data_IF_700727183671
#
_entry.id   IF_700727183671
#
_cell.length_a   1.000
_cell.length_b   1.000
_cell.length_c   1.000
_cell.angle_alpha   90.00
_cell.angle_beta   90.00
_cell.angle_gamma   90.00
#
_symmetry.space_group_name_H-M   'P 1'
#
loop_
_entity.id
_entity.type
_entity.pdbx_description
1 polymer ?
#
# COMPACT_ATOMS: atom_id res chain seq x y z
N UNK A 1 23.84 60.25 0.25
CA UNK A 1 24.37 58.61 1.10
C UNK A 1 23.43 58.30 1.82
N UNK A 2 22.12 58.28 2.58
CA UNK A 2 21.20 57.70 3.32
C UNK A 2 20.55 56.74 2.67
N UNK A 3 20.08 56.95 1.22
CA UNK A 3 19.40 56.09 0.24
C UNK A 3 20.15 54.75 0.32
N UNK A 4 21.11 54.65 -0.22
CA UNK A 4 22.00 53.26 -0.62
C UNK A 4 22.01 52.47 0.69
N UNK A 5 22.43 52.45 1.47
CA UNK A 5 22.42 52.32 2.77
C UNK A 5 20.87 51.59 3.17
N UNK A 6 20.05 52.33 3.46
CA UNK A 6 18.02 52.06 3.45
C UNK A 6 18.14 50.90 2.52
N UNK A 7 18.50 51.38 1.30
CA UNK A 7 18.42 50.25 -0.07
C UNK A 7 18.87 48.77 0.39
N UNK A 8 20.06 48.50 0.53
CA UNK A 8 21.15 47.51 1.11
C UNK A 8 20.70 46.99 2.17
N UNK A 9 19.74 48.00 3.33
CA UNK A 9 19.34 46.91 4.07
C UNK A 9 17.68 46.33 3.97
N UNK A 10 17.36 47.15 3.06
CA UNK A 10 15.89 46.48 2.55
C UNK A 10 16.01 45.20 1.70
N UNK A 11 17.14 45.07 0.83
CA UNK A 11 17.29 44.23 -0.24
C UNK A 11 17.98 42.68 0.67
N UNK A 12 18.62 43.40 2.09
CA UNK A 12 19.30 41.99 3.05
C UNK A 12 18.16 41.68 3.19
N UNK A 13 17.01 42.22 3.51
CA UNK A 13 16.06 41.71 4.19
C UNK A 13 15.20 40.71 3.75
N UNK A 14 14.89 41.59 2.37
CA UNK A 14 14.08 40.22 0.93
C UNK A 14 14.62 39.71 0.40
N UNK A 15 15.96 39.25 1.22
CA UNK A 15 16.54 37.84 0.15
C UNK A 15 17.00 37.51 1.75
N UNK A 16 16.41 37.87 3.03
CA UNK A 16 16.39 36.56 3.90
C UNK A 16 15.24 36.04 3.90
N UNK A 17 14.10 36.89 3.75
CA UNK A 17 12.41 36.24 3.95
C UNK A 17 12.52 35.40 2.35
N UNK A 18 13.26 35.88 1.11
CA UNK A 18 13.09 34.99 -0.06
C UNK A 18 13.78 33.74 0.30
N UNK A 19 14.84 33.41 1.39
CA UNK A 19 15.55 32.40 1.59
C UNK A 19 14.42 31.54 2.69
N UNK A 20 13.90 32.36 3.49
CA UNK A 20 13.48 31.41 4.30
C UNK A 20 12.40 31.13 3.99
N UNK A 21 11.29 31.69 3.07
CA UNK A 21 10.25 31.31 2.11
C UNK A 21 10.79 30.19 1.14
N UNK A 22 11.65 29.64 0.34
CA UNK A 22 12.47 29.19 -0.43
C UNK A 22 12.88 27.78 0.60
N UNK A 23 13.44 28.09 1.74
CA UNK A 23 13.42 26.69 2.68
C UNK A 23 11.97 25.92 3.03
N UNK A 24 11.04 26.67 3.67
CA UNK A 24 9.64 26.45 3.72
C UNK A 24 9.21 25.82 2.81
N UNK A 25 9.08 26.35 1.70
CA UNK A 25 8.81 25.57 0.75
C UNK A 25 9.18 23.89 0.47
N UNK A 26 10.11 24.25 0.48
CA UNK A 26 11.18 22.67 -0.11
C UNK A 26 11.38 21.79 0.99
N UNK A 27 11.02 22.44 2.85
CA UNK A 27 10.64 21.30 3.43
C UNK A 27 8.94 20.75 3.15
N UNK A 28 7.96 21.33 2.73
CA UNK A 28 6.64 21.17 2.63
C UNK A 28 6.67 20.37 1.31
N UNK A 29 7.73 19.82 0.33
CA UNK A 29 7.37 19.58 -1.08
C UNK A 29 8.47 18.42 -0.68
N UNK A 30 9.35 18.05 0.07
CA UNK A 30 10.38 17.70 0.66
C UNK A 30 9.73 15.76 0.15
N UNK A 31 10.60 15.21 -0.83
CA UNK A 31 10.72 13.88 -1.14
C UNK A 31 10.96 12.76 -0.12
N UNK A 32 10.08 12.11 -0.25
CA UNK A 32 9.89 10.86 0.66
C UNK A 32 11.00 9.28 0.08
N UNK A 33 12.20 9.03 1.12
CA UNK A 33 12.70 7.71 0.80
C UNK A 33 11.77 6.67 0.92
N UNK A 34 11.89 5.64 0.37
CA UNK A 34 11.54 4.45 0.69
C UNK A 34 12.93 3.66 0.68
N UNK A 35 12.96 3.14 2.22
CA UNK A 35 14.33 2.67 2.61
C UNK A 35 14.35 0.72 2.49
N UNK A 36 12.83 0.11 3.19
CA UNK A 36 13.28 -1.34 2.91
C UNK A 36 11.56 -1.56 3.11
N UNK A 37 11.55 -2.54 2.64
CA UNK A 37 9.74 -3.08 2.61
C UNK A 37 9.85 -4.42 3.00
N UNK A 38 8.62 -5.01 3.33
CA UNK A 38 8.22 -6.26 3.10
C UNK A 38 6.52 -6.39 2.56
N UNK A 39 6.17 -7.64 2.22
CA UNK A 39 5.19 -8.03 2.04
C UNK A 39 4.59 -9.43 2.16
N UNK A 40 3.38 -9.59 2.61
CA UNK A 40 2.61 -10.99 2.30
C UNK A 40 0.95 -10.99 1.36
N UNK A 41 1.46 -11.98 -0.03
CA UNK A 41 0.25 -11.60 -0.79
C UNK A 41 0.04 -12.98 -1.15
N UNK A 42 -0.93 -13.50 -1.84
CA UNK A 42 -1.43 -14.79 -2.71
C UNK A 42 -0.32 -15.30 -2.92
N UNK A 43 -0.05 -16.27 -3.92
CA UNK A 43 0.26 -17.12 -5.00
C UNK A 43 1.81 -17.20 -4.03
N UNK A 44 1.77 -17.68 -3.22
CA UNK A 44 3.55 -17.77 -2.24
C UNK A 44 3.88 -16.57 -1.64
N UNK A 45 3.57 -15.60 -2.21
CA UNK A 45 4.40 -14.51 -1.92
C UNK A 45 4.85 -14.25 -0.50
N UNK A 46 6.10 -14.09 0.05
CA UNK A 46 6.44 -13.81 0.99
C UNK A 46 7.71 -12.83 0.89
N UNK A 47 7.81 -12.35 0.19
CA UNK A 47 9.04 -10.75 0.13
C UNK A 47 8.61 -10.22 -1.47
N UNK A 48 9.32 -8.85 -1.05
CA UNK A 48 9.11 -8.02 -2.79
C UNK A 48 9.41 -8.78 -3.83
N UNK A 49 10.59 -9.41 -3.60
CA UNK A 49 10.90 -9.79 -4.41
C UNK A 49 9.97 -11.07 -5.19
N UNK A 50 9.45 -12.26 -4.46
CA UNK A 50 8.31 -13.06 -4.51
C UNK A 50 7.49 -12.00 -5.47
N UNK A 51 6.78 -11.04 -5.03
CA UNK A 51 5.72 -9.96 -5.62
C UNK A 51 6.19 -10.02 -6.91
N UNK A 52 7.39 -9.37 -6.99
CA UNK A 52 8.18 -8.87 -8.56
C UNK A 52 8.34 -10.61 -9.63
N UNK A 53 8.31 -11.51 -8.76
CA UNK A 53 8.58 -12.82 -9.50
C UNK A 53 7.01 -13.10 -10.38
N UNK A 54 6.54 -12.93 -8.88
CA UNK A 54 4.84 -13.18 -9.30
C UNK A 54 3.92 -12.50 -10.61
N UNK A 55 4.40 -11.13 -10.31
CA UNK A 55 4.08 -10.33 -11.95
C UNK A 55 4.84 -10.07 -12.74
N UNK A 56 6.10 -10.40 -13.21
CA UNK A 56 6.75 -10.80 -13.98
C UNK A 56 6.60 -11.70 -15.02
N UNK A 57 6.60 -12.92 -13.85
CA UNK A 57 5.86 -13.94 -14.58
C UNK A 57 4.38 -14.08 -15.34
N UNK A 58 3.82 -12.81 -14.51
CA UNK A 58 2.33 -13.37 -15.34
C UNK A 58 1.49 -14.07 -14.67
N UNK A 59 1.85 -14.45 -13.39
CA UNK A 59 1.13 -15.30 -12.68
C UNK A 59 -0.34 -15.01 -11.86
N UNK A 60 -1.42 -15.76 -11.97
CA UNK A 60 -2.72 -15.42 -11.32
C UNK A 60 -3.11 -15.98 -10.13
N UNK A 61 -2.97 -15.59 -9.00
CA UNK A 61 -2.77 -15.74 -7.76
C UNK A 61 -4.41 -16.12 -7.19
N UNK A 62 -5.62 -16.24 -7.84
CA UNK A 62 -6.34 -16.48 -7.30
C UNK A 62 -6.54 -18.18 -7.16
N UNK A 63 -7.34 -18.38 -5.90
CA UNK A 63 -7.23 -20.28 -5.38
C UNK A 63 -8.76 -19.98 -4.99
N UNK A 64 -9.16 -21.12 -4.65
CA UNK A 64 -9.92 -21.70 -3.41
C UNK A 64 -9.51 -21.25 -2.12
N UNK A 65 -10.37 -21.37 -1.00
CA UNK A 65 -10.11 -20.89 0.08
C UNK A 65 -8.97 -22.18 0.80
N UNK A 66 -7.87 -21.90 1.50
CA UNK A 66 -7.64 -22.58 2.17
C UNK A 66 -8.13 -23.70 3.02
N UNK A 67 -7.74 -24.91 2.88
CA UNK A 67 -8.98 -26.10 3.48
C UNK A 67 -8.62 -26.06 5.51
N UNK A 68 -7.40 -25.32 6.00
CA UNK A 68 -7.26 -25.11 6.72
C UNK A 68 -7.88 -23.99 7.58
N UNK A 69 -8.62 -23.11 6.75
CA UNK A 69 -9.81 -22.18 7.46
C UNK A 69 -10.88 -22.73 7.89
N UNK A 70 -11.48 -23.91 7.29
CA UNK A 70 -12.35 -24.79 7.72
C UNK A 70 -13.67 -24.30 7.19
N UNK A 71 -13.67 -23.54 6.15
CA UNK A 71 -15.14 -22.80 5.42
C UNK A 71 -15.82 -24.08 4.53
N UNK A 72 -16.92 -23.45 4.27
CA UNK A 72 -17.87 -24.69 3.64
C UNK A 72 -16.98 -24.79 2.13
N UNK A 73 -17.30 -26.02 1.53
CA UNK A 73 -16.97 -26.19 0.58
C UNK A 73 -17.81 -25.42 -1.49
N UNK A 74 -18.66 -24.58 -0.87
CA UNK A 74 -18.90 -23.55 -1.81
C UNK A 74 -18.34 -22.13 -1.19
N UNK A 75 -17.06 -21.79 -0.50
CA UNK A 75 -16.90 -20.81 -0.14
C UNK A 75 -16.31 -20.19 -1.29
N UNK A 76 -16.13 -19.33 -2.01
CA UNK A 76 -15.64 -18.94 -3.01
C UNK A 76 -14.35 -18.64 -3.18
N UNK A 77 -13.76 -18.35 -4.41
CA UNK A 77 -12.51 -18.37 -4.54
C UNK A 77 -12.30 -16.48 -4.24
N UNK A 78 -10.43 -16.74 -4.49
CA UNK A 78 -10.19 -15.31 -4.04
C UNK A 78 -8.47 -15.25 -3.90
N UNK A 79 -7.75 -14.38 -3.62
CA UNK A 79 -6.43 -14.68 -3.03
C UNK A 79 -6.67 -14.76 -1.47
N UNK A 80 -6.06 -16.17 -1.31
CA UNK A 80 -5.70 -15.87 0.09
C UNK A 80 -4.28 -16.34 0.25
N UNK A 81 -3.58 -16.51 1.63
CA UNK A 81 -2.59 -16.62 2.24
C UNK A 81 -2.51 -17.79 2.86
N UNK A 82 -1.48 -18.45 2.53
CA UNK A 82 -1.10 -20.03 2.51
C UNK A 82 -0.88 -20.36 4.75
N UNK A 83 -0.29 -19.51 4.80
CA UNK A 83 -0.02 -20.04 6.57
C UNK A 83 -0.49 -19.30 7.70
N UNK A 84 -1.87 -18.60 7.41
CA UNK A 84 -2.34 -17.25 8.29
C UNK A 84 -1.99 -17.86 9.93
N UNK A 85 -2.12 -19.39 9.76
CA UNK A 85 -2.31 -19.61 11.37
C UNK A 85 -0.85 -19.69 12.07
N UNK A 86 0.07 -19.69 11.34
CA UNK A 86 1.47 -19.59 11.98
C UNK A 86 1.91 -18.63 12.04
N UNK A 87 2.51 -18.41 13.58
CA UNK A 87 3.07 -17.36 13.84
C UNK A 87 4.09 -17.90 14.97
N UNK A 88 5.68 -16.78 15.31
CA UNK A 88 7.00 -16.95 15.92
C UNK A 88 6.31 -15.97 17.20
N UNK A 89 5.67 -16.42 18.16
CA UNK A 89 5.38 -15.48 19.50
C UNK A 89 6.27 -14.90 20.32
N UNK A 90 7.10 -15.75 20.63
CA UNK A 90 7.86 -15.93 21.36
C UNK A 90 9.55 -15.00 21.18
N UNK A 91 9.75 -14.76 19.74
CA UNK A 91 10.64 -13.96 18.97
C UNK A 91 10.16 -12.23 19.38
N UNK A 92 8.75 -12.26 19.26
CA UNK A 92 8.21 -10.68 19.48
C UNK A 92 7.57 -10.67 21.16
N UNK A 93 8.14 -11.63 21.86
CA UNK A 93 7.78 -11.52 23.35
C UNK A 93 6.31 -11.72 23.79
N UNK A 94 6.09 -12.55 22.86
CA UNK A 94 4.57 -12.55 23.33
C UNK A 94 4.32 -14.05 24.04
N UNK A 95 3.53 -14.47 24.97
CA UNK A 95 3.44 -15.82 25.17
C UNK A 95 2.19 -17.07 24.13
N UNK A 96 2.00 -17.77 24.10
CA UNK A 96 1.38 -19.05 23.15
C UNK A 96 0.08 -18.46 23.26
N UNK A 97 -0.82 -18.43 25.11
CA UNK A 97 -1.88 -18.04 25.02
C UNK A 97 -2.46 -16.19 24.02
N UNK A 98 -1.47 -15.29 24.61
CA UNK A 98 -1.60 -14.09 23.78
C UNK A 98 -1.57 -14.50 21.77
N UNK A 99 -1.04 -15.26 22.02
CA UNK A 99 -0.51 -15.21 20.53
C UNK A 99 -2.55 -16.34 19.79
N UNK A 100 -2.75 -17.07 20.63
CA UNK A 100 -4.10 -17.80 19.96
C UNK A 100 -5.03 -16.62 19.86
N UNK A 101 -5.48 -15.60 20.70
CA UNK A 101 -6.60 -14.28 20.20
C UNK A 101 -5.73 -13.76 19.68
N UNK A 102 -4.72 -13.22 19.34
CA UNK A 102 -4.14 -12.38 18.45
C UNK A 102 -4.66 -11.89 17.37
N UNK A 103 -5.66 -11.02 16.75
CA UNK A 103 -5.67 -11.37 15.41
C UNK A 103 -4.49 -11.13 14.46
N UNK A 104 -4.60 -12.33 13.46
CA UNK A 104 -3.95 -12.74 12.08
C UNK A 104 -3.06 -11.23 11.54
N UNK A 105 -4.36 -10.54 11.34
CA UNK A 105 -3.50 -9.15 10.92
C UNK A 105 -2.29 -8.55 11.43
N UNK A 106 -2.35 -8.53 12.78
CA UNK A 106 -1.27 -8.22 13.86
C UNK A 106 -0.27 -8.85 14.09
N UNK A 107 0.00 -10.17 13.55
CA UNK A 107 0.78 -10.70 13.30
C UNK A 107 1.65 -10.65 12.43
N UNK A 108 0.68 -10.63 11.36
CA UNK A 108 1.65 -9.93 9.63
C UNK A 108 2.28 -9.19 9.95
N UNK A 109 1.76 -8.16 10.61
CA UNK A 109 2.16 -6.97 11.07
C UNK A 109 3.46 -6.74 11.66
N UNK A 110 3.60 -7.64 12.56
CA UNK A 110 4.87 -7.94 13.28
C UNK A 110 6.33 -8.41 12.54
N UNK A 111 5.76 -9.53 12.18
CA UNK A 111 6.62 -10.28 11.25
C UNK A 111 7.18 -9.28 10.07
N UNK A 112 6.22 -8.40 8.90
CA UNK A 112 6.33 -7.67 8.11
C UNK A 112 6.89 -5.99 8.51
N UNK A 113 6.77 -6.17 9.57
CA UNK A 113 7.48 -4.68 10.44
C UNK A 113 8.67 -5.37 10.80
N UNK A 114 9.36 -5.71 10.95
CA UNK A 114 10.46 -6.42 11.51
C UNK A 114 11.49 -6.57 10.52
N UNK A 115 11.12 -7.16 8.79
CA UNK A 115 11.76 -7.57 7.82
C UNK A 115 11.82 -6.32 7.14
N UNK A 116 10.56 -5.48 7.05
CA UNK A 116 10.55 -4.32 6.28
C UNK A 116 12.16 -3.54 7.08
N UNK A 117 11.90 -3.23 8.23
CA UNK A 117 13.32 -2.53 9.39
C UNK A 117 14.48 -3.35 8.42
N UNK A 118 14.50 -4.49 8.84
CA UNK A 118 15.79 -5.00 8.50
C UNK A 118 16.03 -5.22 7.08
N UNK A 119 15.43 -5.12 6.32
CA UNK A 119 15.69 -5.11 4.77
C UNK A 119 15.96 -3.43 4.42
N UNK A 120 15.51 -2.39 5.32
CA UNK A 120 16.16 -1.02 5.39
C UNK A 120 17.67 -0.87 5.30
N UNK A 121 18.54 -1.84 5.74
CA UNK A 121 19.52 -2.04 6.25
C UNK A 121 19.86 -1.44 7.96
N UNK A 122 18.40 -1.43 8.73
CA UNK A 122 18.59 -0.59 10.07
C UNK A 122 17.94 -1.81 11.06
N UNK A 123 18.78 -1.41 12.08
CA UNK A 123 18.48 -2.98 13.14
C UNK A 123 17.72 -2.44 13.99
N UNK A 124 16.71 -3.40 14.12
CA UNK A 124 15.28 -2.87 15.11
C UNK A 124 15.71 -2.72 16.34
N UNK A 125 16.56 -3.29 17.34
CA UNK A 125 16.76 -2.85 18.39
C UNK A 125 17.65 -1.42 18.67
N UNK A 126 17.78 -1.11 17.95
CA UNK A 126 18.79 0.34 17.89
C UNK A 126 17.50 1.35 17.74
N UNK A 127 16.35 1.36 17.42
CA UNK A 127 15.59 1.97 16.60
C UNK A 127 14.30 1.99 18.02
N UNK A 128 14.89 1.40 19.14
CA UNK A 128 14.25 1.56 20.15
C UNK A 128 14.12 2.96 21.60
N UNK A 129 13.12 4.10 21.52
CA UNK A 129 13.05 5.21 21.75
C UNK A 129 13.45 6.16 21.19
N UNK A 130 13.63 5.54 19.57
CA UNK A 130 13.56 6.68 18.55
C UNK A 130 12.20 7.43 18.12
N UNK A 131 12.70 8.62 17.65
CA UNK A 131 11.13 9.42 16.84
C UNK A 131 10.58 8.46 15.94
N UNK A 132 10.03 7.39 15.54
CA UNK A 132 9.78 6.72 14.88
C UNK A 132 8.30 6.65 14.92
N UNK A 133 7.55 7.13 13.92
CA UNK A 133 6.05 7.01 13.89
C UNK A 133 5.66 5.50 13.01
N UNK A 134 4.51 5.28 13.25
CA UNK A 134 3.92 4.13 13.07
C UNK A 134 2.20 4.49 12.60
N UNK A 135 2.08 4.05 10.97
CA UNK A 135 0.66 4.41 10.59
C UNK A 135 0.51 3.09 10.01
N UNK A 136 -0.76 2.60 10.27
CA UNK A 136 -1.37 1.82 10.00
C UNK A 136 -3.04 2.05 8.76
N UNK A 137 -2.86 1.33 7.73
CA UNK A 137 -3.79 0.94 6.82
C UNK A 137 -4.69 -0.26 7.68
N UNK A 138 -6.05 -0.48 8.45
CA UNK A 138 -6.90 -1.97 8.28
C UNK A 138 -7.71 -1.62 7.82
N UNK A 139 -8.64 -2.96 7.63
CA UNK A 139 -10.02 -2.96 7.44
C UNK A 139 -10.04 -4.11 8.14
N UNK A 140 -11.20 -4.21 8.62
CA UNK A 140 -12.02 -5.57 9.21
C UNK A 140 -11.85 -5.73 10.37
N UNK A 141 -12.19 -6.72 11.39
CA UNK A 141 -12.45 -6.78 12.78
C UNK A 141 -13.40 -7.82 12.74
N UNK A 142 -13.36 -8.96 11.76
CA UNK A 142 -14.41 -9.75 11.73
C UNK A 142 -13.54 -11.09 12.62
N UNK A 143 -12.44 -10.99 12.51
CA UNK A 143 -11.62 -12.15 13.74
C UNK A 143 -12.30 -11.64 15.14
N UNK A 144 -12.64 -10.77 15.52
CA UNK A 144 -13.22 -10.09 16.54
C UNK A 144 -14.49 -10.49 16.83
N UNK A 145 -15.31 -10.12 15.52
CA UNK A 145 -16.61 -10.32 15.44
C UNK A 145 -17.18 -12.32 15.53
N UNK A 146 -16.00 -12.58 14.64
CA UNK A 146 -15.99 -14.37 14.86
C UNK A 146 -16.00 -15.01 15.98
N UNK A 147 -14.43 -14.35 17.13
CA UNK A 147 -14.71 -15.08 17.77
C UNK A 147 -15.06 -14.67 19.42
N UNK A 148 -15.39 -13.93 19.61
CA UNK A 148 -16.16 -12.76 20.93
C UNK A 148 -17.19 -14.03 21.47
N UNK A 149 -18.09 -14.59 20.94
CA UNK A 149 -19.45 -15.05 21.34
C UNK A 149 -18.99 -16.40 21.06
N UNK A 150 -17.38 -17.01 20.85
CA UNK A 150 -17.18 -18.89 21.27
C UNK A 150 -15.97 -18.98 21.65
N UNK A 151 -15.11 -17.96 22.32
CA UNK A 151 -14.51 -18.10 23.00
C UNK A 151 -14.81 -18.02 24.60
N UNK A 152 -13.68 -19.30 25.64
CA UNK A 152 -14.34 -18.48 27.47
C UNK A 152 -13.81 -17.24 27.95
N UNK A 153 -14.52 -16.65 28.62
CA UNK A 153 -14.31 -15.67 29.00
C UNK A 153 -13.24 -14.83 29.28
N UNK A 154 -12.27 -15.79 29.79
CA UNK A 154 -10.71 -15.65 30.48
C UNK A 154 -10.20 -15.36 29.29
N UNK A 155 -10.66 -15.93 27.93
CA UNK A 155 -9.69 -15.48 26.82
C UNK A 155 -9.90 -13.95 26.12
N UNK A 156 -11.85 -13.96 25.77
CA UNK A 156 -12.07 -12.92 26.10
C UNK A 156 -11.72 -11.42 26.31
N UNK A 157 -10.85 -11.59 27.26
CA UNK A 157 -10.02 -9.77 27.42
C UNK A 157 -8.79 -9.41 26.57
N UNK A 158 -8.54 -10.59 26.49
CA UNK A 158 -7.33 -10.48 25.38
C UNK A 158 -7.55 -10.38 24.11
N UNK A 159 -9.16 -11.31 23.66
CA UNK A 159 -9.31 -11.30 22.35
C UNK A 159 -9.53 -9.61 22.14
N UNK A 160 -10.31 -8.87 22.60
CA UNK A 160 -10.51 -7.30 23.15
C UNK A 160 -8.96 -6.57 22.27
N UNK A 161 -8.02 -6.71 23.08
CA UNK A 161 -6.09 -6.37 22.85
C UNK A 161 -5.66 -7.30 21.40
N UNK A 162 -6.25 -7.88 21.17
CA UNK A 162 -5.68 -8.53 20.29
C UNK A 162 -6.36 -8.25 19.02
N UNK A 163 -7.43 -7.71 18.66
CA UNK A 163 -8.31 -7.47 17.57
C UNK A 163 -8.68 -6.34 17.62
N UNK A 164 -8.82 -5.50 18.12
CA UNK A 164 -8.98 -3.98 18.23
C UNK A 164 -8.01 -3.21 17.22
N UNK A 165 -8.37 -2.52 15.81
CA UNK A 165 -7.76 -1.95 15.10
C UNK A 165 -6.82 -0.95 15.50
N UNK A 166 -7.11 -0.32 16.56
CA UNK A 166 -6.33 1.06 17.17
C UNK A 166 -4.53 -0.10 17.67
N UNK A 167 -5.33 -1.22 17.97
CA UNK A 167 -3.82 -2.17 18.35
C UNK A 167 -2.83 -2.54 17.45
N UNK A 168 -3.18 -2.37 16.16
CA UNK A 168 -2.49 -2.67 14.55
C UNK A 168 -1.08 -1.53 14.85
N UNK A 169 -1.31 -0.87 15.03
CA UNK A 169 -0.37 0.23 15.12
C UNK A 169 0.26 0.44 16.10
N UNK A 170 -0.82 0.42 17.81
CA UNK A 170 -0.19 0.65 19.04
C UNK A 170 0.61 -1.04 19.29
N UNK A 171 0.63 -1.99 19.08
CA UNK A 171 1.17 -3.36 18.90
C UNK A 171 3.15 -3.14 18.55
N UNK A 172 3.28 -2.32 17.63
CA UNK A 172 4.24 -1.72 16.70
C UNK A 172 5.13 -1.34 16.94
N UNK A 173 4.73 -0.05 17.47
CA UNK A 173 5.09 1.03 18.49
C UNK A 173 5.80 0.62 20.12
N UNK A 174 5.00 -0.63 20.56
CA UNK A 174 4.98 -0.95 21.99
C UNK A 174 6.29 -1.86 21.63
N UNK A 175 5.66 -2.91 20.97
CA UNK A 175 7.42 -4.12 20.60
C UNK A 175 8.53 -3.24 20.04
N UNK A 176 8.41 -2.66 19.39
CA UNK A 176 9.74 -2.11 18.63
C UNK A 176 10.57 -0.90 19.36
N UNK A 177 9.33 -0.29 20.22
CA UNK A 177 9.76 0.55 21.14
C UNK A 177 9.77 2.15 20.65
N UNK A 178 9.23 2.19 19.55
CA UNK A 178 8.78 3.83 18.63
C UNK A 178 7.74 4.93 19.56
N UNK A 179 8.09 6.20 19.69
CA UNK A 179 7.85 7.15 20.69
C UNK A 179 7.24 8.30 20.11
N UNK A 180 6.88 8.45 18.44
CA UNK A 180 6.15 9.15 17.66
C UNK A 180 5.11 8.53 17.52
N UNK A 181 4.21 9.25 16.63
CA UNK A 181 2.54 9.06 16.19
C UNK A 181 2.36 7.49 16.02
N UNK A 182 1.32 6.67 16.64
CA UNK A 182 1.15 5.54 16.21
C UNK A 182 -0.70 5.52 15.93
N UNK A 183 -1.09 5.31 14.67
CA UNK A 183 -1.91 5.82 13.93
C UNK A 183 -2.30 4.46 13.21
N UNK A 184 -3.54 4.07 13.67
CA UNK A 184 -5.01 3.12 12.64
C UNK A 184 -5.87 4.01 12.08
N UNK A 185 -6.02 3.56 10.66
CA UNK A 185 -6.76 4.36 9.57
C UNK A 185 -7.42 3.59 9.03
N UNK A 186 -9.01 3.52 8.91
CA UNK A 186 -9.81 2.69 7.63
C UNK A 186 -10.54 3.76 6.73
N UNK A 187 -9.64 3.89 5.54
CA UNK A 187 -11.02 4.93 4.41
C UNK A 187 -11.13 3.63 3.76
N UNK A 188 -11.54 2.69 3.99
CA UNK A 188 -11.59 1.41 2.78
C UNK A 188 -10.18 1.05 2.12
N UNK A 189 -10.92 1.00 0.78
CA UNK A 189 -9.40 0.63 -0.28
C UNK A 189 -8.21 1.35 -0.17
N UNK A 190 -8.66 2.67 0.27
CA UNK A 190 -7.38 3.71 0.40
C UNK A 190 -6.92 3.92 1.73
N UNK A 191 -6.85 2.76 2.58
CA UNK A 191 -6.19 3.14 3.55
C UNK A 191 -4.92 3.06 3.94
N UNK A 192 -3.70 2.10 2.89
CA UNK A 192 -2.77 2.05 3.10
C UNK A 192 -2.31 2.95 2.68
N UNK A 193 -2.62 3.81 1.67
CA UNK A 193 -2.28 5.38 1.09
C UNK A 193 -2.36 6.12 2.16
N UNK A 194 -3.17 6.12 2.66
CA UNK A 194 -4.09 7.23 3.45
C UNK A 194 -3.24 7.70 4.54
N UNK A 195 -2.62 6.20 5.07
CA UNK A 195 -1.51 5.88 6.18
C UNK A 195 -0.22 6.77 5.76
N UNK A 196 0.03 6.16 4.08
CA UNK A 196 1.50 6.56 3.80
C UNK A 196 1.21 8.36 3.76
N UNK A 197 0.54 8.91 3.30
CA UNK A 197 -0.27 10.50 3.38
C UNK A 197 -0.04 11.11 5.15
N UNK A 198 -0.09 10.08 5.49
CA UNK A 198 -0.24 10.74 6.74
C UNK A 198 1.53 10.89 7.89
N UNK A 199 1.65 9.56 7.01
CA UNK A 199 3.28 8.95 7.38
C UNK A 199 4.47 10.42 6.84
N UNK A 200 4.17 10.51 5.59
CA UNK A 200 4.61 11.69 4.25
C UNK A 200 4.18 12.95 5.25
N UNK A 201 3.48 13.52 5.63
CA UNK A 201 3.09 14.84 6.33
C UNK A 201 3.91 14.73 7.79
N UNK A 202 4.20 13.77 8.59
CA UNK A 202 4.77 14.07 9.92
C UNK A 202 6.24 13.68 9.76
N UNK A 203 6.91 13.42 8.50
CA UNK A 203 8.14 13.56 8.14
C UNK A 203 8.50 14.69 7.82
N UNK A 204 7.83 15.26 6.56
CA UNK A 204 8.15 16.64 6.08
C UNK A 204 8.06 17.34 7.57
N UNK A 205 6.92 17.22 8.48
CA UNK A 205 6.78 18.60 10.10
C UNK A 205 7.89 17.91 10.56
N UNK A 206 8.48 17.18 10.40
CA UNK A 206 9.39 16.85 11.68
C UNK A 206 8.81 16.55 12.83
N UNK A 207 7.56 15.83 12.90
CA UNK A 207 7.30 14.97 14.27
C UNK A 207 7.71 13.68 14.18
N UNK A 208 8.57 12.90 13.10
CA UNK A 208 9.23 11.91 13.30
C UNK A 208 9.97 11.64 12.43
N UNK A 209 11.10 11.26 12.51
CA UNK A 209 12.79 10.84 11.89
C UNK A 209 12.74 9.35 10.95
N UNK A 210 11.91 8.84 11.30
CA UNK A 210 11.30 7.55 10.66
C UNK A 210 10.24 7.42 10.86
N UNK A 211 9.13 6.73 9.73
CA UNK A 211 7.95 6.48 9.98
C UNK A 211 7.92 5.06 9.27
N UNK A 212 7.23 4.27 10.00
CA UNK A 212 6.87 2.88 9.38
C UNK A 212 5.35 2.83 8.86
N UNK A 213 5.05 2.13 7.90
CA UNK A 213 3.65 2.35 7.09
C UNK A 213 3.88 1.05 6.71
N UNK A 214 2.18 0.84 6.79
CA UNK A 214 1.06 -0.57 6.94
C UNK A 214 0.27 -0.54 6.33
N UNK A 215 -0.20 -1.32 5.68
CA UNK A 215 -1.55 -1.81 5.07
C UNK A 215 -2.00 -3.65 5.40
N UNK A 216 -2.82 -3.83 5.52
CA UNK A 216 -3.35 -5.06 6.28
C UNK A 216 -4.67 -5.42 6.06
N UNK A 217 -4.76 -6.50 5.12
CA UNK A 217 -6.53 -6.78 5.18
C UNK A 217 -6.59 -8.52 5.28
N UNK A 218 -7.01 -8.85 6.34
CA UNK A 218 -7.19 -10.70 5.92
C UNK A 218 -8.69 -11.23 6.54
N UNK A 219 -8.97 -11.32 5.54
CA UNK A 219 -10.53 -12.43 5.97
C UNK A 219 -10.55 -13.89 6.94
N UNK A 220 -10.63 -13.48 8.37
CA UNK A 220 -10.79 -14.35 9.19
C UNK A 220 -12.51 -15.46 9.08
N UNK A 221 -12.99 -14.71 8.56
CA UNK A 221 -14.14 -15.65 8.16
C UNK A 221 -14.93 -15.32 6.85
N UNK A 222 -15.88 -16.22 6.31
CA UNK A 222 -16.74 -16.30 5.15
C UNK A 222 -17.44 -15.23 5.26
N UNK A 223 -17.81 -14.65 6.49
CA UNK A 223 -18.82 -13.68 6.17
C UNK A 223 -18.91 -12.29 5.25
N UNK A 224 -17.16 -12.08 4.81
CA UNK A 224 -17.45 -10.61 3.61
C UNK A 224 -17.69 -11.28 2.48
N UNK A 225 -16.97 -12.50 1.90
CA UNK A 225 -17.14 -12.72 0.98
C UNK A 225 -18.82 -12.84 0.50
N UNK A 226 -19.82 -13.57 1.61
CA UNK A 226 -21.46 -13.48 1.88
C UNK A 226 -21.71 -12.32 1.57
N UNK A 227 -21.47 -11.13 2.21
CA UNK A 227 -21.90 -9.85 2.22
C UNK A 227 -21.61 -9.41 1.12
N UNK A 228 -20.28 -9.43 0.26
CA UNK A 228 -19.99 -8.77 -0.74
C UNK A 228 -20.44 -9.37 -2.13
N UNK A 229 -21.05 -10.66 -1.85
CA UNK A 229 -21.74 -11.48 -2.81
C UNK A 229 -23.66 -10.89 -2.82
N UNK A 230 -23.97 -10.73 -1.56
CA UNK A 230 -25.41 -10.13 -1.29
C UNK A 230 -25.26 -8.85 -1.85
N UNK A 231 -24.66 -7.67 -2.62
CA UNK A 231 -24.52 -6.85 -3.21
C UNK A 231 -24.03 -7.00 -4.50
N UNK A 232 -23.70 -8.12 -5.06
CA UNK A 232 -23.34 -8.27 -6.34
C UNK A 232 -22.40 -7.34 -6.89
N UNK A 233 -21.04 -7.58 -5.73
CA UNK A 233 -20.20 -7.02 -6.27
C UNK A 233 -19.27 -7.93 -6.73
N UNK A 234 -19.01 -8.82 -6.23
CA UNK A 234 -18.12 -9.78 -6.81
C UNK A 234 -18.16 -10.16 -7.98
N UNK A 235 -17.15 -10.78 -8.71
CA UNK A 235 -16.80 -11.35 -10.43
C UNK A 235 -17.33 -13.01 -9.85
N UNK A 236 -18.61 -13.11 -10.85
CA UNK A 236 -18.42 -14.60 -10.60
C UNK A 236 -17.21 -15.31 -10.98
N UNK A 237 -16.35 -15.01 -11.79
CA UNK A 237 -15.05 -15.81 -11.78
C UNK A 237 -13.91 -15.29 -10.88
N UNK A 238 -14.33 -14.78 -9.93
CA UNK A 238 -13.45 -14.37 -9.01
C UNK A 238 -11.69 -13.77 -9.78
N UNK A 239 -11.96 -12.92 -10.67
CA UNK A 239 -11.18 -12.14 -11.38
C UNK A 239 -11.32 -10.80 -11.46
N UNK A 240 -10.27 -9.82 -10.89
CA UNK A 240 -10.16 -8.52 -11.62
C UNK A 240 -9.92 -8.20 -12.91
N UNK A 241 -10.75 -8.22 -13.57
CA UNK A 241 -10.75 -7.93 -15.12
C UNK A 241 -10.59 -6.19 -15.62
N UNK A 242 -9.52 -6.19 -14.48
CA UNK A 242 -9.02 -4.26 -14.87
C UNK A 242 -9.16 -3.90 -16.14
N UNK A 243 -10.13 -2.97 -16.68
CA UNK A 243 -10.09 -2.21 -17.78
C UNK A 243 -10.44 -3.04 -18.65
N UNK A 244 -10.40 -4.02 -18.80
CA UNK A 244 -11.20 -5.00 -19.89
C UNK A 244 -12.75 -5.32 -20.53
N UNK A 245 -13.16 -5.33 -21.72
CA UNK A 245 -14.72 -5.57 -22.00
C UNK A 245 -15.09 -6.77 -20.69
N UNK A 246 -14.88 -7.73 -20.71
CA UNK A 246 -15.08 -8.46 -19.51
C UNK A 246 -15.44 -7.93 -18.07
N UNK A 247 -15.04 -6.50 -18.18
CA UNK A 247 -15.11 -6.54 -16.52
C UNK A 247 -16.43 -6.64 -15.77
N UNK A 248 -16.87 -7.06 -14.44
CA UNK A 248 -17.78 -8.28 -14.45
C UNK A 248 -18.01 -7.90 -12.59
N UNK A 249 -16.92 -7.39 -12.08
CA UNK A 249 -16.66 -7.65 -10.67
C UNK A 249 -15.45 -7.29 -10.65
N UNK A 250 -15.09 -7.05 -8.65
CA UNK A 250 -13.74 -7.91 -8.32
C UNK A 250 -13.79 -9.07 -8.26
N UNK A 251 -12.32 -9.40 -7.35
CA UNK A 251 -12.20 -10.57 -6.63
C UNK A 251 -11.84 -10.31 -5.13
N UNK A 252 -12.45 -10.78 -4.15
CA UNK A 252 -11.75 -10.53 -2.81
C UNK A 252 -10.39 -11.27 -2.94
N UNK A 253 -9.43 -10.60 -2.04
CA UNK A 253 -8.12 -11.08 -1.47
C UNK A 253 -7.21 -10.44 -0.37
N UNK A 254 -6.93 -11.45 0.11
CA UNK A 254 -6.17 -10.76 1.59
C UNK A 254 -4.56 -10.27 1.17
N UNK A 255 -4.61 -9.86 1.95
CA UNK A 255 -2.88 -8.98 2.06
C UNK A 255 -1.87 -8.07 3.02
N UNK A 256 -0.53 -8.40 3.23
CA UNK A 256 -0.08 -7.70 4.25
C UNK A 256 0.75 -6.52 3.19
N UNK A 257 1.54 -5.24 3.32
CA UNK A 257 2.85 -4.95 3.39
C UNK A 257 2.96 -3.53 4.12
N UNK A 258 4.30 -3.59 4.42
CA UNK A 258 4.86 -2.70 5.49
C UNK A 258 6.06 -2.09 4.55
N UNK A 259 6.58 -0.70 4.68
CA UNK A 259 7.60 0.40 3.98
C UNK A 259 7.99 0.99 5.29
N UNK A 260 9.71 1.06 4.79
CA UNK A 260 10.19 2.30 6.10
C UNK A 260 10.69 3.37 4.91
N UNK A 261 9.91 4.63 5.44
CA UNK A 261 10.01 5.84 5.20
C UNK A 261 10.79 6.80 6.05
N UNK A 262 12.15 7.32 5.58
CA UNK A 262 12.86 8.99 5.75
C UNK A 262 12.33 9.96 4.78
N UNK A 263 12.82 11.12 5.20
CA UNK A 263 13.43 12.33 4.59
C UNK A 263 14.29 12.25 3.82
N UNK A 264 14.55 12.73 1.95
CA UNK A 264 15.32 12.78 1.34
C UNK A 264 16.52 13.25 1.69
N UNK A 265 16.78 14.76 2.71
CA UNK A 265 17.47 15.15 3.31
C UNK A 265 18.55 14.05 4.36
N UNK A 266 17.64 13.64 5.02
CA UNK A 266 18.22 12.25 5.94
C UNK A 266 18.84 11.31 5.15
N UNK A 267 18.08 10.99 4.44
CA UNK A 267 18.81 9.61 3.31
C UNK A 267 20.03 10.18 2.69
N UNK A 268 20.51 11.47 2.23
CA UNK A 268 21.72 11.91 1.53
C UNK A 268 22.54 12.32 2.64
N UNK A 269 22.16 12.37 4.10
CA UNK A 269 23.32 12.13 5.22
C UNK A 269 23.42 10.73 4.91
N UNK A 270 22.76 9.37 5.27
CA UNK A 270 22.95 8.19 5.39
C UNK A 270 23.77 7.42 4.11
N UNK A 271 23.85 6.21 4.14
CA UNK A 271 24.53 5.19 3.45
C UNK A 271 23.35 4.10 3.35
N UNK A 272 22.32 4.24 3.69
CA UNK A 272 21.35 3.24 3.27
C UNK A 272 20.53 3.28 1.63
N UNK A 273 20.68 2.13 1.23
CA UNK A 273 20.14 2.43 -0.07
C UNK A 273 18.26 3.01 -0.27
N UNK A 274 18.24 3.72 -1.14
CA UNK A 274 16.74 3.81 -1.32
C UNK A 274 16.25 2.37 -2.47
N UNK A 275 14.94 2.04 -2.16
CA UNK A 275 14.11 1.33 -3.16
C UNK A 275 13.02 1.92 -4.03
N UNK A 276 12.80 3.41 -3.26
CA UNK A 276 12.21 4.01 -4.17
C UNK A 276 11.88 5.41 -3.66
N UNK A 277 11.53 6.43 -4.69
CA UNK A 277 11.20 8.42 -3.78
C UNK A 277 9.92 8.20 -4.43
N UNK A 278 9.27 8.61 -2.85
CA UNK A 278 7.43 9.62 -3.15
C UNK A 278 7.67 10.65 -3.11
N UNK A 279 7.82 11.45 -4.49
CA UNK A 279 7.52 12.85 -4.85
C UNK A 279 6.61 13.02 -4.42
N UNK A 280 5.54 12.83 -4.76
CA UNK A 280 3.77 13.75 -4.26
C UNK A 280 3.07 12.62 -3.37
N UNK A 281 2.22 12.65 -2.68
CA UNK A 281 0.61 11.80 -2.53
C UNK A 281 -0.67 13.08 -2.32
N UNK A 282 -1.30 12.59 -2.47
CA UNK A 282 -2.60 13.53 -2.21
C UNK A 282 -4.00 12.25 -1.77
N UNK A 283 -4.58 13.19 -1.77
CA UNK A 283 -6.14 12.51 -0.73
C UNK A 283 -7.16 13.74 -0.55
N UNK A 284 -7.93 13.09 -1.31
CA UNK A 284 -9.15 13.98 -1.22
C UNK A 284 -10.93 13.12 -0.91
N UNK A 285 -12.41 13.82 -1.05
CA UNK A 285 -13.16 12.84 -0.71
C UNK A 285 -13.90 13.22 -2.13
N UNK A 286 -14.84 12.24 -2.82
CA UNK A 286 -15.78 12.13 -3.35
C UNK A 286 -16.98 13.37 -3.22
N UNK A 287 -17.46 13.52 -2.01
CA UNK A 287 -18.16 14.41 -2.08
C UNK A 287 -19.27 13.93 -2.05
N UNK A 288 -20.28 15.26 -1.99
CA UNK A 288 -21.87 14.80 -2.54
C UNK A 288 -22.23 14.13 -3.98
N UNK A 289 -22.65 13.41 -4.40
CA UNK A 289 -23.19 12.39 -5.79
C UNK A 289 -24.24 11.64 -5.75
N UNK A 290 -24.69 10.77 -6.55
CA UNK A 290 -25.76 9.92 -7.10
C UNK A 290 -25.31 8.90 -5.78
N UNK A 291 -24.94 8.76 -5.17
CA UNK A 291 -24.50 7.31 -4.01
C UNK A 291 -23.53 7.52 -3.64
N UNK A 292 -23.47 7.10 -2.70
CA UNK A 292 -22.43 7.21 -1.08
C UNK A 292 -21.11 6.63 -1.78
N UNK A 293 -21.19 4.88 -2.38
CA UNK A 293 -20.19 3.85 -2.90
C UNK A 293 -19.87 4.36 -4.22
N UNK A 294 -20.68 5.21 -4.97
CA UNK A 294 -20.26 5.55 -6.45
C UNK A 294 -19.35 6.58 -6.54
N UNK A 295 -18.49 5.82 -7.64
CA UNK A 295 -16.66 6.91 -7.83
C UNK A 295 -17.40 7.95 -8.81
N UNK A 296 -16.47 9.00 -8.77
CA UNK A 296 -16.84 10.68 -9.79
C UNK A 296 -15.22 10.74 -10.64
N UNK A 297 -15.84 11.62 -11.40
CA UNK A 297 -14.18 11.61 -12.47
C UNK A 297 -13.88 12.51 -11.99
N UNK A 298 -14.68 13.83 -11.35
CA UNK A 298 -13.82 14.89 -11.26
C UNK A 298 -13.02 14.95 -9.66
N UNK A 299 -13.20 14.24 -9.03
CA UNK A 299 -12.50 14.93 -7.92
C UNK A 299 -11.19 13.23 -8.03
N UNK A 300 -11.24 12.53 -8.87
CA UNK A 300 -10.74 11.66 -9.15
C UNK A 300 -9.12 12.56 -10.03
N UNK A 301 -9.71 13.31 -10.98
CA UNK A 301 -8.70 14.49 -11.60
C UNK A 301 -8.12 15.45 -10.87
N UNK A 302 -9.02 15.92 -10.01
CA UNK A 302 -8.23 16.74 -8.80
C UNK A 302 -7.33 16.43 -7.62
N UNK A 303 -7.49 14.70 -6.98
CA UNK A 303 -6.12 14.45 -6.77
C UNK A 303 -5.49 13.52 -7.30
N UNK A 304 -5.36 13.45 -8.80
CA UNK A 304 -4.19 13.33 -9.08
C UNK A 304 -2.94 14.61 -9.31
N UNK A 305 -3.78 15.48 -9.83
CA UNK A 305 -2.98 17.15 -9.82
C UNK A 305 -2.70 17.71 -8.95
N UNK A 306 -3.64 17.45 -7.66
CA UNK A 306 -2.77 17.62 -6.30
C UNK A 306 -1.38 16.81 -5.80
N UNK A 307 -2.18 15.17 -6.20
CA UNK A 307 -0.45 14.80 -5.88
C UNK A 307 0.47 15.25 -7.05
N UNK A 308 0.31 15.34 -8.18
CA UNK A 308 1.18 15.89 -9.18
C UNK A 308 2.36 17.34 -8.95
N UNK A 309 0.84 18.34 -8.07
CA UNK A 309 1.59 19.34 -7.72
C UNK A 309 2.37 19.59 -6.51
N UNK A 310 1.78 18.73 -5.43
CA UNK A 310 2.44 17.86 -4.42
C UNK A 310 3.94 17.54 -5.05
N UNK A 311 4.65 16.85 -6.10
CA UNK A 311 5.15 16.07 -6.58
C UNK A 311 6.06 17.68 -7.30
N UNK A 312 5.89 18.63 -7.44
CA UNK A 312 6.40 19.79 -8.48
C UNK A 312 6.60 18.74 -9.89
N UNK A 313 5.84 18.62 -10.31
CA UNK A 313 6.02 17.68 -11.36
C UNK A 313 4.49 17.90 -12.31
N UNK A 314 4.76 17.28 -13.63
CA UNK A 314 3.71 17.54 -14.94
C UNK A 314 3.09 15.94 -15.28
N UNK A 315 2.08 16.72 -15.90
CA UNK A 315 1.32 15.14 -16.52
C UNK A 315 2.13 14.20 -17.34
N UNK A 316 3.04 14.93 -18.05
CA UNK A 316 4.29 14.51 -19.54
C UNK A 316 5.21 13.55 -18.23
N UNK A 317 5.42 13.78 -16.95
CA UNK A 317 6.98 13.46 -16.18
C UNK A 317 6.04 12.07 -15.53
N UNK A 318 4.87 11.41 -16.03
CA UNK A 318 4.64 10.32 -14.99
C UNK A 318 4.39 9.19 -16.11
N UNK A 319 5.15 8.51 -16.58
CA UNK A 319 5.08 7.08 -17.66
C UNK A 319 4.22 5.69 -17.54
N UNK A 320 3.78 5.66 -16.30
CA UNK A 320 2.76 4.10 -16.03
C UNK A 320 1.53 4.83 -14.84
N UNK A 321 0.72 4.43 -15.09
CA UNK A 321 -0.34 4.27 -13.83
C UNK A 321 -0.58 3.19 -13.01
N UNK A 322 -0.23 2.98 -12.14
CA UNK A 322 -0.90 1.56 -11.40
C UNK A 322 -1.90 1.81 -10.80
N UNK A 323 -3.29 1.97 -11.19
CA UNK A 323 -4.32 1.79 -11.22
C UNK A 323 -5.08 1.76 -10.22
N UNK A 324 -6.26 1.99 -9.46
CA UNK A 324 -7.25 1.35 -8.63
C UNK A 324 -7.61 0.02 -9.77
N UNK A 325 -8.19 0.04 -10.64
CA UNK A 325 -8.26 -0.64 -11.42
C UNK A 325 -8.77 -2.21 -10.90
N UNK A 326 -10.53 -2.29 -10.29
CA UNK A 326 -11.21 -2.93 -9.90
C UNK A 326 -11.56 -4.29 -10.85
N UNK A 327 -12.01 -3.74 -11.90
CA UNK A 327 -12.60 -5.04 -12.74
C UNK A 327 -13.85 -4.19 -12.57
N UNK A 328 -14.78 -3.26 -12.45
CA UNK A 328 -15.92 -2.99 -12.49
C UNK A 328 -16.01 -2.06 -13.75
N UNK A 329 -17.09 -2.34 -14.46
CA UNK A 329 -17.23 -1.65 -15.32
C UNK A 329 -17.68 -0.53 -14.92
N UNK A 330 -18.51 0.07 -14.27
CA UNK A 330 -18.51 1.70 -14.07
C UNK A 330 -17.32 2.34 -12.99
N UNK A 331 -16.57 1.72 -12.41
CA UNK A 331 -15.42 1.99 -12.00
C UNK A 331 -14.22 1.95 -12.99
N UNK A 332 -13.65 1.21 -13.62
CA UNK A 332 -12.97 1.50 -14.76
C UNK A 332 -13.29 2.44 -15.65
N UNK A 333 -14.19 2.27 -16.34
CA UNK A 333 -14.72 3.92 -17.01
C UNK A 333 -14.49 5.27 -16.54
N UNK A 334 -14.97 5.30 -15.18
CA UNK A 334 -14.68 6.77 -14.42
C UNK A 334 -13.37 6.98 -14.10
N UNK A 335 -12.66 5.72 -13.85
CA UNK A 335 -10.82 5.95 -13.89
C UNK A 335 -9.98 6.45 -14.92
N UNK A 336 -10.31 5.62 -16.24
CA UNK A 336 -9.79 6.16 -17.12
C UNK A 336 -10.05 6.98 -17.83
N UNK A 337 -11.58 7.34 -17.36
CA UNK A 337 -11.84 9.00 -17.99
C UNK A 337 -11.13 10.04 -16.71
N UNK A 338 -10.94 9.95 -15.47
CA UNK A 338 -10.30 10.98 -14.99
C UNK A 338 -8.55 10.48 -15.58
N UNK A 339 -8.21 9.90 -15.40
CA UNK A 339 -6.33 9.32 -16.01
C UNK A 339 -6.62 10.19 -17.60
N UNK A 340 -7.54 10.36 -18.54
CA UNK A 340 -7.36 10.83 -20.01
C UNK A 340 -7.36 12.70 -19.43
N UNK A 341 -8.26 12.93 -18.52
CA UNK A 341 -8.44 14.45 -18.35
C UNK A 341 -6.72 15.20 -17.75
N UNK A 342 -6.52 14.18 -16.72
CA UNK A 342 -5.70 14.35 -15.28
C UNK A 342 -3.89 14.15 -16.83
N UNK A 343 -3.59 13.13 -17.41
CA UNK A 343 -2.59 13.09 -17.98
C UNK A 343 -2.47 13.26 -19.50
N UNK A 344 -3.97 12.95 -20.04
CA UNK A 344 -3.90 12.91 -21.81
C UNK A 344 -3.86 13.58 -22.42
N UNK A 345 -4.18 14.92 -21.55
CA UNK A 345 -3.69 16.01 -22.30
C UNK A 345 -2.28 16.34 -22.77
N UNK A 346 -1.70 16.68 -23.89
CA UNK A 346 -0.42 17.27 -24.57
C UNK A 346 1.00 15.92 -24.48
N UNK A 347 0.32 14.51 -24.17
CA UNK A 347 1.08 13.36 -24.58
C UNK A 347 1.21 13.09 -26.22
N UNK A 348 2.42 13.22 -26.26
CA UNK A 348 2.51 12.70 -27.75
C UNK A 348 2.38 10.70 -28.02
N UNK A 349 1.92 10.68 -29.18
CA UNK A 349 0.56 9.63 -29.66
C UNK A 349 2.06 8.48 -29.47
N UNK A 350 3.58 8.58 -29.62
CA UNK A 350 4.56 8.00 -28.99
C UNK A 350 4.92 7.65 -28.01
N UNK A 351 3.93 8.23 -27.08
CA UNK A 351 4.78 7.99 -25.37
C UNK A 351 3.43 8.18 -24.99
N UNK A 352 2.35 7.33 -24.97
CA UNK A 352 1.23 7.39 -24.24
C UNK A 352 1.03 6.99 -23.02
N UNK A 353 0.46 7.15 -22.22
CA UNK A 353 0.64 7.07 -20.49
C UNK A 353 0.01 5.24 -20.41
N UNK A 354 1.05 4.47 -19.81
CA UNK A 354 0.81 3.15 -19.62
C UNK A 354 -0.03 2.86 -18.39
N UNK A 355 -1.34 2.10 -18.39
CA UNK A 355 -2.28 1.79 -17.47
C UNK A 355 -2.13 0.21 -17.31
N UNK A 356 -1.77 -0.30 -15.75
CA UNK A 356 -2.37 -1.35 -15.27
C UNK A 356 -2.46 -1.07 -14.27
N UNK A 357 -2.99 -2.52 -13.57
CA UNK A 357 -3.66 -3.01 -12.31
C UNK A 357 -2.90 -4.22 -11.50
N UNK A 358 -2.46 -4.34 -10.82
CA UNK A 358 -1.79 -5.45 -9.84
C UNK A 358 -3.01 -6.33 -9.34
N UNK A 359 -3.89 -5.97 -9.09
CA UNK A 359 -5.42 -6.19 -8.92
C UNK A 359 -5.67 -7.63 -9.91
N UNK A 360 -5.12 -7.86 -11.04
CA UNK A 360 -5.59 -8.68 -12.50
C UNK A 360 -4.85 -9.78 -11.72
N UNK A 361 -3.60 -10.03 -11.05
CA UNK A 361 -2.80 -11.18 -10.74
C UNK A 361 -3.04 -11.52 -9.14
N UNK A 362 -3.87 -10.68 -8.05
CA UNK A 362 -3.68 -10.74 -6.74
C UNK A 362 -5.06 -11.32 -6.32
N UNK A 363 -5.99 -10.42 -7.20
CA UNK A 363 -7.69 -9.87 -6.81
C UNK A 363 -7.17 -8.67 -5.84
N UNK A 364 -8.51 -8.21 -5.36
CA UNK A 364 -8.31 -6.65 -4.45
C UNK A 364 -7.78 -6.88 -3.08
N UNK A 365 -6.74 -6.59 -2.80
CA UNK A 365 -6.10 -6.51 -1.37
C UNK A 365 -5.99 -5.59 -0.60
N UNK A 366 -7.34 -5.20 -0.87
CA UNK A 366 -8.17 -3.77 -0.26
C UNK A 366 -6.92 -2.96 0.83
N UNK A 367 -7.14 -3.09 1.93
CA UNK A 367 -6.13 -1.93 2.59
C UNK A 367 -4.65 -2.16 2.20
N UNK A 368 -4.23 -3.26 1.90
CA UNK A 368 -2.74 -3.56 1.56
C UNK A 368 -2.81 -3.13 0.01
N UNK A 369 -3.59 -3.03 -0.67
CA UNK A 369 -3.58 -2.95 -2.43
C UNK A 369 -2.96 -1.83 -2.68
N UNK A 370 -3.17 -0.44 -2.18
CA UNK A 370 -2.02 0.58 -2.61
C UNK A 370 -0.88 0.54 -2.50
N UNK A 371 0.11 0.22 -1.44
CA UNK A 371 1.15 -0.38 -0.92
C UNK A 371 1.60 -1.22 -1.82
N UNK A 372 0.96 -2.74 -1.98
CA UNK A 372 1.15 -3.40 -2.98
C UNK A 372 1.71 -3.11 -4.82
N UNK A 373 0.91 -1.65 -5.23
CA UNK A 373 1.00 -1.56 -6.07
C UNK A 373 1.92 -0.08 -5.98
N UNK A 374 2.33 0.07 -5.02
CA UNK A 374 3.99 0.84 -4.94
C UNK A 374 4.91 0.20 -5.01
N UNK A 375 5.11 -0.98 -4.21
CA UNK A 375 5.73 -2.32 -4.16
C UNK A 375 6.03 -2.71 -5.51
N UNK A 376 5.33 -2.99 -6.20
CA UNK A 376 5.74 -3.45 -7.71
C UNK A 376 5.89 -2.41 -8.74
N UNK A 377 5.02 -1.37 -8.91
CA UNK A 377 6.11 -0.28 -9.26
C UNK A 377 7.75 0.05 -8.54
N UNK A 378 8.36 0.51 -7.69
CA UNK A 378 9.18 0.05 -6.93
C UNK A 378 9.99 -1.25 -7.83
N UNK A 379 9.66 -2.16 -7.76
CA UNK A 379 10.50 -3.38 -9.00
C UNK A 379 10.43 -2.68 -10.29
N UNK A 380 9.37 -2.27 -10.47
CA UNK A 380 9.20 -2.68 -11.84
C UNK A 380 10.25 -1.25 -12.50
N UNK A 381 10.56 0.09 -11.95
CA UNK A 381 12.04 0.78 -12.45
C UNK A 381 13.27 0.24 -11.65
N UNK A 382 13.42 -0.51 -11.08
CA UNK A 382 14.90 -1.41 -10.28
C UNK A 382 15.39 -2.26 -11.61
N UNK A 383 13.92 -2.76 -12.32
CA UNK A 383 13.98 -3.72 -13.41
C UNK A 383 14.15 -3.45 -14.61
N UNK A 384 13.45 -2.23 -14.72
CA UNK A 384 13.65 -1.40 -15.94
C UNK A 384 12.16 -1.90 -17.00
N UNK A 385 11.25 -2.50 -16.59
CA UNK A 385 10.22 -3.23 -16.91
C UNK A 385 8.75 -3.07 -16.33
N UNK A 386 7.81 -2.33 -17.31
CA UNK A 386 6.15 -2.60 -16.93
C UNK A 386 5.88 -3.56 -16.65
N UNK A 387 5.49 -4.84 -15.72
CA UNK A 387 5.04 -6.17 -16.04
C UNK A 387 3.71 -5.76 -16.77
N UNK A 388 3.16 -6.90 -17.57
CA UNK A 388 1.75 -7.08 -17.73
C UNK A 388 0.54 -6.88 -17.08
N UNK A 389 -0.52 -6.23 -17.17
CA UNK A 389 -1.74 -6.86 -16.65
C UNK A 389 -2.54 -7.98 -17.52
N UNK A 390 -2.58 -8.84 -16.46
CA UNK A 390 -3.50 -9.82 -17.02
C UNK A 390 -5.10 -9.54 -17.38
N UNK A 391 -5.56 -10.08 -18.51
CA UNK A 391 -6.75 -10.48 -18.53
C UNK A 391 -7.14 -8.74 -19.94
N UNK A 392 -6.29 -8.21 -20.07
CA UNK A 392 -6.13 -6.68 -20.34
C UNK A 392 -5.90 -6.79 -22.30
N UNK A 393 -5.82 -8.18 -22.50
CA UNK A 393 -5.77 -8.23 -24.40
C UNK A 393 -6.81 -7.78 -24.60
N UNK A 394 -8.24 -7.84 -24.71
CA UNK A 394 -9.41 -6.97 -25.02
C UNK A 394 -9.98 -5.74 -23.80
N UNK A 395 -9.25 -4.55 -24.31
CA UNK A 395 -9.54 -3.18 -24.02
C UNK A 395 -11.17 -2.80 -23.50
N UNK A 396 -11.94 -2.19 -22.82
CA UNK A 396 -12.99 -2.10 -22.72
C UNK A 396 -13.90 -1.48 -23.54
N UNK A 397 -14.73 -1.82 -24.36
CA UNK A 397 -15.44 -0.67 -25.15
C UNK A 397 -16.09 0.25 -24.41
N UNK A 398 -16.53 -0.22 -23.63
CA UNK A 398 -16.42 1.76 -22.80
C UNK A 398 -16.14 2.87 -23.29
N UNK A 399 -14.44 2.54 -23.59
CA UNK A 399 -13.72 3.77 -23.12
C UNK A 399 -13.20 4.01 -24.36
N UNK A 400 -12.90 5.17 -25.21
CA UNK A 400 -12.33 5.55 -26.35
C UNK A 400 -11.01 5.73 -25.82
N UNK A 401 -10.22 4.51 -26.15
CA UNK A 401 -8.71 4.80 -26.20
C UNK A 401 -8.00 5.30 -26.49
N UNK A 402 -8.33 5.48 -27.83
CA UNK A 402 -7.59 6.22 -28.73
C UNK A 402 -8.03 8.15 -27.84
N UNK A 403 -8.80 9.08 -27.97
CA UNK A 403 -9.10 9.73 -26.99
C UNK A 403 -8.32 9.65 -26.17
N UNK A 404 -8.03 8.75 -25.29
CA UNK A 404 -7.76 8.92 -24.20
C UNK A 404 -6.17 9.30 -23.97
N UNK A 405 -6.11 9.03 -25.03
CA UNK A 405 -3.74 8.98 -24.81
C UNK A 405 -3.53 8.02 -24.05
N UNK A 406 -4.34 6.65 -23.89
CA UNK A 406 -3.53 5.77 -22.61
C UNK A 406 -3.60 4.62 -23.23
N UNK A 407 -2.87 3.49 -23.03
CA UNK A 407 -2.53 2.31 -23.38
C UNK A 407 -2.62 1.15 -22.36
N UNK A 408 -3.28 0.44 -22.13
CA UNK A 408 -3.44 -0.66 -21.40
C UNK A 408 -1.87 -1.36 -21.58
N UNK A 409 -1.51 -1.87 -20.22
CA UNK A 409 -0.36 -3.15 -20.16
C UNK A 409 -0.55 -4.33 -20.67
N UNK A 410 -0.85 -4.54 -21.77
CA UNK A 410 -0.87 -6.14 -21.99
C UNK A 410 -0.30 -6.88 -22.54
N UNK A 411 1.01 -6.31 -22.81
CA UNK A 411 2.08 -7.22 -22.40
C UNK A 411 3.36 -6.87 -21.72
N UNK A 412 4.72 -7.09 -21.36
CA UNK A 412 5.39 -6.62 -20.80
C UNK A 412 5.95 -5.62 -21.44
N UNK A 413 6.55 -4.13 -21.22
CA UNK A 413 6.75 -3.55 -22.06
C UNK A 413 8.61 -2.92 -21.40
N UNK A 414 9.03 -2.98 -21.85
CA UNK A 414 10.84 -2.31 -21.80
C UNK A 414 10.24 -1.37 -20.85
N UNK A 415 11.24 -0.54 -19.86
CA UNK A 415 11.14 1.02 -19.60
C UNK A 415 12.68 1.45 -19.12
N UNK A 416 13.01 2.00 -20.16
CA UNK A 416 14.32 2.68 -20.06
C UNK A 416 14.14 3.80 -19.58
N UNK A 417 15.41 4.14 -18.92
CA UNK A 417 15.43 5.40 -17.77
C UNK A 417 16.24 6.50 -19.31
N UNK A 418 15.62 6.91 -20.26
CA UNK A 418 15.47 7.95 -21.31
C UNK A 418 16.17 9.24 -20.76
N UNK A 419 17.04 9.55 -20.56
CA UNK A 419 17.70 11.07 -19.88
C UNK A 419 16.71 11.47 -18.79
N UNK A 420 15.83 10.69 -17.95
CA UNK A 420 14.69 11.24 -17.27
C UNK A 420 14.46 10.05 -16.29
N UNK A 421 14.77 10.02 -14.77
CA UNK A 421 14.24 9.17 -13.86
C UNK A 421 12.92 8.47 -14.85
N UNK A 422 12.61 7.07 -14.29
CA UNK A 422 11.01 6.67 -14.55
C UNK A 422 10.64 7.19 -13.38
N UNK A 423 9.14 7.49 -14.04
CA UNK A 423 8.36 7.50 -12.62
C UNK A 423 6.67 6.96 -13.07
N UNK A 424 6.36 6.64 -11.91
CA UNK A 424 5.12 6.18 -12.11
C UNK A 424 3.74 6.66 -10.70
N UNK A 425 2.80 6.20 -11.41
CA UNK A 425 1.73 7.03 -9.78
C UNK A 425 0.84 5.44 -10.06
N UNK A 426 0.64 5.69 -8.50
CA UNK A 426 -0.59 4.61 -7.66
C UNK A 426 -2.00 4.90 -7.28
N UNK A 427 -2.69 4.89 -7.63
CA UNK A 427 -4.28 5.34 -7.63
C UNK A 427 -4.75 4.05 -6.38
N UNK A 428 -5.33 4.81 -5.77
CA UNK A 428 -6.41 3.46 -4.73
C UNK A 428 -7.72 4.49 -3.91
N UNK A 429 -8.67 4.16 -4.34
CA UNK A 429 -9.85 5.13 -4.20
C UNK A 429 -11.19 4.03 -3.49
N UNK A 430 -11.14 4.39 -2.16
CA UNK A 430 -11.89 3.78 -1.46
C UNK A 430 -13.59 3.72 -1.47
N UNK A 431 -14.33 2.67 -1.66
CA UNK A 431 -15.63 2.47 -1.51
C UNK A 431 -16.62 3.84 -0.08
N UNK A 432 -15.76 3.93 0.59
CA UNK A 432 -16.16 5.38 1.17
C UNK A 432 -16.24 6.86 1.01
N UNK A 433 -15.79 6.54 -0.43
CA UNK A 433 -15.29 7.79 -1.54
C UNK A 433 -13.57 8.75 -1.30
N UNK A 434 -13.10 8.38 -0.16
CA UNK A 434 -11.47 8.94 -0.37
C UNK A 434 -11.01 8.02 -0.77
N UNK A 435 -10.70 9.39 -1.99
CA UNK A 435 -9.33 8.54 -3.38
C UNK A 435 -8.07 9.05 -2.77
N UNK A 436 -7.05 8.46 -3.39
CA UNK A 436 -5.89 9.29 -3.49
C UNK A 436 -4.71 8.50 -4.39
N UNK A 437 -4.13 9.16 -4.57
CA UNK A 437 -2.82 9.16 -5.68
C UNK A 437 -1.59 9.85 -5.07
N UNK A 438 -0.52 8.75 -5.57
CA UNK A 438 0.80 9.49 -5.28
C UNK A 438 1.99 8.86 -6.45
N UNK A 439 3.07 9.50 -6.86
CA UNK A 439 3.64 9.91 -7.51
C UNK A 439 5.05 9.41 -7.00
N UNK A 440 5.59 8.03 -7.44
CA UNK A 440 7.28 7.53 -7.14
C UNK A 440 7.97 7.91 -8.61
N UNK A 441 9.54 7.59 -7.90
CA UNK A 441 10.58 8.34 -8.71
C UNK A 441 11.07 7.67 -8.97
N UNK A 442 12.08 6.71 -9.81
CA UNK A 442 13.14 6.14 -9.29
C UNK A 442 14.50 6.68 -8.47
N UNK A 443 14.92 6.03 -7.86
CA UNK A 443 16.17 6.99 -6.51
C UNK A 443 17.09 7.07 -7.29
N UNK A 444 18.11 7.76 -7.33
CA UNK A 444 19.56 8.35 -8.02
C UNK A 444 20.02 6.92 -8.20
N UNK A 445 21.12 7.37 -8.72
CA UNK A 445 22.07 5.71 -8.99
C UNK A 445 22.97 6.01 -7.40
N UNK A 446 22.93 4.71 -7.06
CA UNK A 446 23.35 4.90 -5.50
C UNK A 446 24.84 5.14 -5.52
N UNK A 447 25.76 6.06 -5.35
CA UNK A 447 26.78 6.19 -5.40
C UNK A 447 27.34 5.24 -3.95
N UNK A 448 27.85 4.30 -4.26
CA UNK A 448 28.21 3.20 -3.18
C UNK A 448 27.03 2.66 -1.75
N UNK A 449 26.36 1.71 -2.34
CA UNK A 449 25.62 0.88 -1.10
C UNK A 449 25.06 -0.46 -1.34
N UNK A 450 26.24 -1.53 -1.13
CA UNK A 450 25.51 -2.43 -1.01
C UNK A 450 24.56 -2.47 -0.08
N UNK A 451 23.18 -3.17 -0.42
CA UNK A 451 22.29 -3.70 1.26
C UNK A 451 23.05 -4.62 2.05
N UNK A 452 23.57 -4.02 3.18
CA UNK A 452 24.01 -4.80 3.96
C UNK A 452 23.16 -6.26 4.28
N UNK A 453 23.12 -7.32 4.09
CA UNK A 453 22.32 -8.10 4.37
C UNK A 453 22.71 -8.24 6.03
N UNK A 454 21.79 -7.84 6.89
CA UNK A 454 21.26 -8.55 7.59
C UNK A 454 20.44 -9.43 7.69
N UNK A 455 21.07 -10.69 8.49
CA UNK A 455 20.56 -11.76 7.77
C UNK A 455 18.61 -12.08 8.43
N UNK A 456 17.79 -12.25 7.55
CA UNK A 456 16.92 -12.71 7.48
C UNK A 456 16.65 -13.47 9.03
N UNK A 457 15.55 -13.25 9.45
CA UNK A 457 14.89 -13.93 11.12
C UNK A 457 14.53 -15.06 10.54
N UNK A 458 14.98 -15.75 11.57
CA UNK A 458 14.34 -17.25 11.36
C UNK A 458 13.14 -17.64 12.55
N UNK A 459 12.18 -17.43 11.80
CA UNK A 459 10.85 -17.81 12.53
C UNK A 459 11.01 -19.05 13.19
N UNK A 460 10.70 -19.70 14.37
CA UNK A 460 10.25 -20.91 14.90
C UNK A 460 8.54 -20.68 14.86
N UNK A 461 7.84 -21.15 13.77
CA UNK A 461 7.08 -20.62 13.34
C UNK A 461 5.70 -22.01 14.19
N UNK A 462 4.96 -21.88 14.71
CA UNK A 462 4.07 -22.62 15.30
C UNK A 462 2.76 -22.36 14.78
N UNK A 463 1.70 -22.82 15.14
CA UNK A 463 -0.34 -22.84 14.71
C UNK A 463 -0.66 -22.11 15.73
N UNK A 464 -1.60 -20.56 15.65
CA UNK A 464 -1.91 -20.08 16.38
C UNK A 464 -3.44 -20.39 15.94
N UNK A 465 -4.46 -20.62 16.15
CA UNK A 465 -5.69 -20.14 15.65
C UNK A 465 -6.51 -20.64 16.76
N UNK A 466 -7.73 -19.89 17.57
CA UNK A 466 -8.84 -20.18 18.19
C UNK A 466 -9.38 -21.62 17.86
N UNK A 467 -9.61 -22.62 18.63
CA UNK A 467 -10.03 -23.64 18.59
C UNK A 467 -11.70 -23.65 19.18
N UNK A 468 -12.94 -23.71 17.96
CA UNK A 468 -14.25 -23.70 18.76
C UNK A 468 -14.88 -24.48 19.62
N UNK A 469 -13.99 -25.31 19.90
CA UNK A 469 -14.56 -26.64 20.65
C UNK A 469 -14.62 -26.35 22.32
N UNK A 470 -15.76 -25.76 22.69
CA UNK A 470 -15.82 -26.17 24.07
C UNK A 470 -15.74 -27.57 24.87
N UNK A 471 -14.77 -28.07 24.33
CA UNK A 471 -14.48 -29.39 24.79
C UNK A 471 -12.66 -29.71 24.34
N UNK A 472 -11.97 -30.16 25.23
CA UNK A 472 -10.60 -30.67 25.07
C UNK A 472 -10.49 -32.17 24.63
N UNK A 473 -10.15 -32.16 23.47
CA UNK A 473 -10.09 -33.59 22.66
C UNK A 473 -8.62 -33.39 23.48
N UNK A 474 -8.76 -35.01 24.22
CA UNK A 474 -7.79 -35.61 24.57
C UNK A 474 -6.29 -36.33 24.05
N UNK A 475 -6.05 -35.60 22.69
CA UNK A 475 -5.18 -36.14 22.33
C UNK A 475 -4.01 -35.14 22.06
N UNK A 476 -3.97 -34.33 22.81
CA UNK A 476 -2.69 -33.26 22.79
C UNK A 476 -2.29 -33.40 24.78
N UNK A 477 -1.63 -33.96 24.56
CA UNK A 477 -0.54 -34.40 25.85
C UNK A 477 0.68 -34.98 24.84
#
# INVERSE_FOLDING_TARGET
MADVDELRGYLQRAVAELRETRAALRSRHEPIVVLGASCRYPGGVTSVEDLWQLVSDGRDAISPPPAERGWPSDAHAGGYLDALTEFDPAFFGLTADQAVVLDPQQRLLLETSWEAITESGLDPSALRGSRTGVFVGSMYNDFYYHWRDRLPQEQGAHLVLGSSTSMTAGRLSYTFGFHSASVAVDTACSSGVVALHQAVSALRRNECDLALVAGVSIAASPAMFDFSHSMDMLSPSAKCRSFADGADGWALSEGAATVVLQRQSDHERGELPALAVIRGVAVNHVGGGPGLALPATAPQVQVIEAALADAGLTAEDVDVVEGHGTGTPLGDAVEVTALSRAYGAHRPADRPLWLGSLKSNLGHTQAAGGLGGLLKMAMAMRHGVIPQSLHADNPSRHIDWDRANIRLVDRSIRWPAEGRPRRAAVSSFGISGTNTHVVLEEPAPDVAGRRSSVARPRYRRARFWPSGSAHPTENDR
#
